data_IF_226506296883
#
_entry.id   IF_226506296883
#
_cell.length_a   1.000
_cell.length_b   1.000
_cell.length_c   1.000
_cell.angle_alpha   90.00
_cell.angle_beta   90.00
_cell.angle_gamma   90.00
#
_symmetry.space_group_name_H-M   'P 1'
#
loop_
_entity.id
_entity.type
_entity.pdbx_description
1 polymer ?
#
# COMPACT_ATOMS: atom_id res chain seq x y z
N UNK A 1 0.34 -13.11 2.59
CA UNK A 1 1.41 -12.25 2.16
C UNK A 1 1.35 -11.11 3.35
N UNK A 2 3.31 -11.33 3.47
CA UNK A 2 3.26 -10.73 4.37
C UNK A 2 4.43 -9.19 3.67
N UNK A 3 4.17 -7.83 4.41
CA UNK A 3 4.30 -6.50 4.09
C UNK A 3 5.83 -6.99 5.07
N UNK A 4 6.97 -5.88 4.19
CA UNK A 4 7.64 -4.93 5.22
C UNK A 4 7.48 -4.12 5.99
N UNK A 5 8.10 -4.23 7.08
CA UNK A 5 7.77 -2.79 8.14
C UNK A 5 7.89 -1.61 7.51
N UNK A 6 8.79 -1.27 5.80
CA UNK A 6 8.61 -0.33 5.33
C UNK A 6 7.27 -0.17 4.67
N UNK A 7 6.73 -1.01 4.21
CA UNK A 7 5.49 -1.46 3.27
C UNK A 7 4.65 -1.15 4.03
N UNK A 8 4.56 -1.63 5.42
CA UNK A 8 3.38 -1.28 6.47
C UNK A 8 3.41 0.04 6.93
N UNK A 9 4.35 0.50 7.39
CA UNK A 9 4.23 1.94 7.61
C UNK A 9 3.73 2.93 6.41
N UNK A 10 4.97 2.54 5.04
CA UNK A 10 3.85 3.71 3.93
C UNK A 10 2.27 3.14 4.15
N UNK A 11 1.77 1.77 4.29
CA UNK A 11 0.29 1.87 3.86
C UNK A 11 -0.75 2.39 4.97
N UNK A 12 0.19 2.94 6.26
CA UNK A 12 -0.50 3.17 7.08
C UNK A 12 -0.28 4.56 7.26
N UNK A 13 0.33 5.49 6.81
CA UNK A 13 0.29 6.45 6.77
C UNK A 13 -0.60 7.19 5.94
N UNK A 14 -1.52 6.24 5.09
CA UNK A 14 -2.91 6.59 4.29
C UNK A 14 -3.92 6.42 4.85
N UNK A 15 -4.09 4.64 5.70
CA UNK A 15 -5.58 4.66 6.31
C UNK A 15 -5.14 3.21 7.00
N UNK A 16 -6.28 3.05 8.04
CA UNK A 16 -5.50 1.47 9.19
C UNK A 16 -6.77 0.37 8.66
N UNK A 17 -7.68 0.84 7.82
CA UNK A 17 -9.26 -0.16 8.12
C UNK A 17 -9.36 -1.01 6.76
N UNK A 18 -9.26 -0.28 5.42
CA UNK A 18 -9.99 -0.68 4.18
C UNK A 18 -8.70 -0.55 3.02
N UNK A 19 -10.14 -1.18 2.06
CA UNK A 19 -9.52 -1.34 0.78
C UNK A 19 -8.91 -0.42 -0.25
N UNK A 20 -9.47 1.23 0.53
CA UNK A 20 -9.41 2.74 0.09
C UNK A 20 -7.93 2.70 0.34
N UNK A 21 -6.66 1.82 0.92
CA UNK A 21 -5.34 2.14 1.04
C UNK A 21 -4.89 1.92 -0.76
N UNK A 22 -5.41 1.30 -1.02
CA UNK A 22 -4.82 1.06 -2.81
C UNK A 22 -4.86 2.47 -3.31
N UNK A 23 -6.00 3.13 -3.39
CA UNK A 23 -6.21 4.76 -3.97
C UNK A 23 -5.83 5.66 -2.98
N UNK A 24 -5.38 5.74 -2.00
CA UNK A 24 -4.91 6.75 -1.45
C UNK A 24 -3.45 6.92 -1.50
N UNK A 25 -2.64 5.15 -2.08
CA UNK A 25 -0.81 4.93 -2.03
C UNK A 25 -0.82 5.70 -3.64
N UNK A 26 -1.83 5.13 -4.61
CA UNK A 26 -2.06 5.98 -6.43
C UNK A 26 -2.16 7.01 -5.70
N UNK A 27 -2.72 8.25 -5.39
CA UNK A 27 -2.96 9.28 -5.29
C UNK A 27 -1.86 9.58 -5.18
N UNK A 28 -1.37 9.73 -3.65
CA UNK A 28 0.00 10.20 -3.14
C UNK A 28 1.68 9.69 -4.09
N UNK A 29 1.12 9.02 -4.69
CA UNK A 29 2.25 8.42 -6.04
C UNK A 29 3.38 9.34 -6.71
N UNK A 30 2.48 10.27 -7.50
CA UNK A 30 3.05 11.53 -7.89
C UNK A 30 4.06 12.59 -7.13
N UNK A 31 3.44 12.50 -6.25
CA UNK A 31 4.23 13.70 -4.93
C UNK A 31 5.59 13.06 -4.10
N UNK A 32 5.81 11.55 -4.12
CA UNK A 32 6.58 10.71 -3.45
C UNK A 32 7.91 10.29 -4.73
N UNK A 33 9.19 10.87 -4.16
CA UNK A 33 10.23 10.37 -5.11
C UNK A 33 10.72 9.67 -5.19
N UNK A 34 11.47 8.72 -6.08
CA UNK A 34 11.80 7.87 -6.99
C UNK A 34 11.59 6.32 -6.10
N UNK A 35 12.93 6.40 -5.14
CA UNK A 35 12.58 5.23 -4.42
C UNK A 35 11.17 4.69 -3.41
N UNK A 36 10.61 5.70 -3.12
CA UNK A 36 9.63 5.64 -2.26
C UNK A 36 8.09 5.33 -3.55
N UNK A 37 8.30 5.55 -4.76
CA UNK A 37 7.50 5.45 -6.00
C UNK A 37 7.61 4.02 -6.40
N UNK A 38 9.25 3.51 -5.97
CA UNK A 38 9.25 1.69 -6.43
C UNK A 38 8.63 1.33 -5.02
N UNK A 39 8.87 1.99 -4.05
CA UNK A 39 8.19 0.97 -3.01
C UNK A 39 6.77 1.14 -2.97
N UNK A 40 6.14 1.98 -3.16
CA UNK A 40 4.42 2.03 -3.27
C UNK A 40 4.18 1.16 -4.46
N UNK A 41 4.84 1.23 -5.73
CA UNK A 41 4.38 0.03 -6.43
C UNK A 41 4.81 -1.28 -6.52
N UNK A 42 5.59 -1.91 -5.94
CA UNK A 42 5.41 -3.11 -4.93
C UNK A 42 4.44 -3.30 -3.98
N UNK A 43 4.34 -2.57 -2.76
CA UNK A 43 3.26 -2.03 -2.17
C UNK A 43 1.70 -2.73 -2.55
N UNK A 44 1.70 -1.51 -3.99
CA UNK A 44 0.14 -2.25 -4.56
C UNK A 44 0.11 -3.31 -5.53
N UNK A 45 0.86 -3.60 -5.94
CA UNK A 45 1.34 -4.98 -6.39
C UNK A 45 0.86 -6.37 -5.10
N UNK A 46 1.52 -6.15 -4.72
CA UNK A 46 0.62 -7.48 -3.28
C UNK A 46 -0.44 -6.89 -3.12
N UNK A 47 -0.94 -5.50 -2.59
CA UNK A 47 -2.31 -5.22 -2.57
C UNK A 47 -3.14 -5.44 -3.55
N UNK A 48 -2.99 -5.34 -4.86
CA UNK A 48 -3.91 -5.78 -5.79
C UNK A 48 -3.96 -7.38 -5.97
N UNK A 49 -2.96 -8.23 -5.21
CA UNK A 49 -3.19 -9.60 -5.55
C UNK A 49 -3.64 -10.10 -3.75
N UNK A 50 -3.75 -9.22 -3.13
CA UNK A 50 -4.68 -9.86 -1.79
C UNK A 50 -6.09 -9.14 -2.00
N UNK A 51 -7.12 -10.63 -1.77
CA UNK A 51 -8.49 -10.46 -1.83
C UNK A 51 -9.03 -9.90 -0.51
N UNK A 52 -10.41 -9.28 -0.93
CA UNK A 52 -10.44 -8.21 0.26
C UNK A 52 -11.04 -9.14 1.82
N UNK A 53 -11.21 -10.35 1.59
CA UNK A 53 -11.21 -11.38 2.46
C UNK A 53 -9.92 -11.80 3.48
N UNK A 54 -8.37 -11.10 2.60
CA UNK A 54 -7.12 -11.24 2.96
C UNK A 54 -7.32 -9.86 4.17
N UNK A 55 -7.96 -8.94 4.01
CA UNK A 55 -8.21 -7.70 4.33
C UNK A 55 -8.84 -7.57 5.89
N UNK A 56 -9.54 -8.55 6.40
CA UNK A 56 -10.48 -8.85 7.65
C UNK A 56 -9.82 -9.56 8.57
N UNK A 57 -9.00 -10.35 8.47
CA UNK A 57 -8.30 -11.31 8.92
C UNK A 57 -7.43 -10.82 10.35
#
# INVERSE_FOLDING_TARGET
MYFTVEEENLICLYHKSDRRRTAAVRAAMPDMDEEMRALARQTLDKLDTMSDADFEA
#
